data_IF_664060130754
#
_entry.id   IF_664060130754
#
_cell.length_a   1.000
_cell.length_b   1.000
_cell.length_c   1.000
_cell.angle_alpha   90.00
_cell.angle_beta   90.00
_cell.angle_gamma   90.00
#
_symmetry.space_group_name_H-M   'P 1'
#
loop_
_entity.id
_entity.type
_entity.pdbx_description
1 polymer ?
#
# COMPACT_ATOMS: atom_id res chain seq x y z
N UNK A 1 3.95 -35.04 23.62
CA UNK A 1 3.45 -34.06 22.32
C UNK A 1 3.97 -32.70 23.01
N UNK A 2 3.35 -32.57 24.59
CA UNK A 2 3.62 -31.09 24.82
C UNK A 2 4.88 -30.53 25.07
N UNK A 3 5.71 -31.09 25.15
CA UNK A 3 7.40 -30.86 25.30
C UNK A 3 8.27 -30.08 23.87
N UNK A 4 7.28 -30.97 23.26
CA UNK A 4 7.71 -30.79 21.67
C UNK A 4 7.34 -29.37 20.70
N UNK A 5 6.15 -28.80 21.57
CA UNK A 5 5.47 -27.43 20.97
C UNK A 5 5.83 -26.46 22.22
N UNK A 6 6.51 -26.63 22.94
CA UNK A 6 7.13 -25.52 23.67
C UNK A 6 8.07 -25.29 23.69
N UNK A 7 9.05 -26.60 23.30
CA UNK A 7 10.82 -26.34 22.63
C UNK A 7 10.89 -25.79 21.36
N UNK A 8 9.70 -26.05 20.52
CA UNK A 8 9.11 -25.13 18.87
C UNK A 8 9.01 -23.91 19.33
N UNK A 9 8.48 -23.43 19.95
CA UNK A 9 7.69 -21.87 20.41
C UNK A 9 8.99 -21.19 20.90
N UNK A 10 9.94 -21.86 21.84
CA UNK A 10 11.17 -21.42 22.60
C UNK A 10 12.44 -21.03 21.12
N UNK A 11 12.50 -22.07 20.74
CA UNK A 11 13.83 -21.86 19.55
C UNK A 11 13.09 -20.79 18.34
N UNK A 12 12.20 -21.01 17.94
CA UNK A 12 11.66 -19.84 16.70
C UNK A 12 11.66 -18.56 17.31
N UNK A 13 11.43 -17.95 19.07
CA UNK A 13 11.35 -16.65 19.23
C UNK A 13 12.86 -16.46 19.21
N UNK A 14 13.57 -17.21 19.87
CA UNK A 14 15.27 -17.11 20.27
C UNK A 14 15.63 -16.24 18.82
N UNK A 15 15.16 -16.99 17.67
CA UNK A 15 15.62 -16.91 16.41
C UNK A 15 15.17 -15.50 16.01
N UNK A 16 13.42 -15.41 16.36
CA UNK A 16 13.32 -13.93 16.30
C UNK A 16 13.70 -12.96 16.62
N UNK A 17 14.28 -13.10 17.80
CA UNK A 17 15.08 -12.20 18.45
C UNK A 17 16.48 -11.96 18.04
N UNK A 18 17.17 -13.02 17.71
CA UNK A 18 18.56 -12.33 17.41
C UNK A 18 18.22 -12.15 15.46
N UNK A 19 17.39 -12.17 15.21
CA UNK A 19 17.23 -11.24 13.68
C UNK A 19 16.48 -9.93 14.27
N UNK A 20 15.74 -9.98 15.19
CA UNK A 20 15.21 -7.91 15.00
C UNK A 20 16.88 -7.36 16.20
N UNK A 21 17.96 -8.32 16.74
CA UNK A 21 18.91 -7.52 17.38
C UNK A 21 19.78 -7.48 15.67
N UNK A 22 20.02 -7.89 15.10
CA UNK A 22 20.74 -8.19 14.09
C UNK A 22 20.27 -6.58 13.55
N UNK A 23 19.05 -6.42 13.50
CA UNK A 23 18.21 -5.23 12.39
C UNK A 23 18.88 -3.97 12.76
N UNK A 24 18.72 -4.21 14.21
CA UNK A 24 19.29 -3.04 15.19
C UNK A 24 20.53 -2.70 15.16
N UNK A 25 21.61 -3.81 15.11
CA UNK A 25 22.98 -3.65 14.70
C UNK A 25 23.38 -2.41 12.96
N UNK A 26 22.64 -3.48 11.65
CA UNK A 26 22.61 -2.77 10.94
C UNK A 26 22.28 -1.41 10.99
N UNK A 27 20.86 -0.85 11.80
CA UNK A 27 20.27 0.45 11.53
C UNK A 27 21.25 1.56 12.91
N UNK A 28 21.74 0.62 13.40
CA UNK A 28 23.38 1.37 14.09
C UNK A 28 23.86 1.45 13.79
N UNK A 29 24.68 0.68 12.51
CA UNK A 29 25.81 0.90 11.18
C UNK A 29 25.70 2.11 10.47
N UNK A 30 24.44 2.19 10.23
CA UNK A 30 23.96 3.52 9.28
C UNK A 30 24.36 4.30 9.85
N UNK A 31 23.47 5.18 11.24
CA UNK A 31 23.75 5.98 11.64
C UNK A 31 25.06 6.62 11.89
N UNK A 32 26.14 5.63 12.36
CA UNK A 32 27.36 6.11 12.42
C UNK A 32 28.20 5.97 11.25
N UNK A 33 28.02 5.55 9.95
CA UNK A 33 28.27 6.19 8.53
C UNK A 33 27.72 7.38 8.48
N UNK A 34 26.36 7.98 8.98
CA UNK A 34 26.20 9.38 8.28
C UNK A 34 26.44 10.61 9.20
N UNK A 35 27.34 10.07 9.95
CA UNK A 35 27.71 11.20 11.58
C UNK A 35 29.34 10.98 10.91
N UNK A 36 29.77 10.44 10.44
CA UNK A 36 30.83 10.60 9.60
C UNK A 36 30.79 11.54 8.62
N UNK A 37 29.90 11.35 7.81
CA UNK A 37 30.12 12.42 6.46
C UNK A 37 29.70 13.73 7.03
N UNK A 38 28.88 13.96 8.07
CA UNK A 38 29.12 14.96 8.67
C UNK A 38 29.58 15.85 9.52
N UNK A 39 30.76 14.99 10.16
CA UNK A 39 32.30 15.68 11.10
C UNK A 39 33.20 15.11 10.89
N UNK A 40 34.08 15.67 9.89
CA UNK A 40 35.82 15.30 9.59
C UNK A 40 36.20 15.73 11.17
N UNK A 41 36.08 15.85 12.04
CA UNK A 41 36.92 16.61 13.11
C UNK A 41 36.74 14.50 13.90
N UNK A 42 36.50 13.71 14.29
CA UNK A 42 35.90 12.75 14.52
C UNK A 42 36.44 11.28 14.05
N UNK A 43 37.20 11.30 13.00
CA UNK A 43 37.77 9.69 12.33
C UNK A 43 38.18 9.02 12.92
N UNK A 44 39.00 8.85 13.82
CA UNK A 44 39.58 7.76 15.01
C UNK A 44 38.64 7.21 15.74
N UNK A 45 37.74 7.75 16.55
CA UNK A 45 36.87 7.21 17.25
C UNK A 45 35.65 6.78 16.41
N UNK A 46 35.61 7.22 15.45
CA UNK A 46 34.75 6.35 14.56
C UNK A 46 34.81 5.76 13.66
N UNK A 47 36.19 5.39 13.88
CA UNK A 47 36.69 3.89 12.85
C UNK A 47 36.88 2.22 13.90
N UNK A 48 36.84 3.02 15.15
CA UNK A 48 36.88 2.21 16.12
C UNK A 48 35.99 1.44 16.42
N UNK A 49 34.29 2.86 16.30
CA UNK A 49 33.39 2.15 16.92
C UNK A 49 32.59 1.23 15.36
N UNK A 50 32.80 2.06 14.27
CA UNK A 50 32.28 1.02 13.52
C UNK A 50 33.09 -0.30 12.95
N UNK A 51 34.66 -0.17 13.28
CA UNK A 51 34.74 -2.03 13.36
C UNK A 51 34.08 -2.87 14.52
N UNK A 52 33.95 -1.99 15.75
CA UNK A 52 33.21 -3.05 16.62
C UNK A 52 31.71 -3.45 16.33
N UNK A 53 30.98 -2.69 15.73
CA UNK A 53 30.04 -2.94 15.06
C UNK A 53 29.77 -4.02 14.29
N UNK A 54 30.76 -4.25 13.54
CA UNK A 54 31.15 -4.89 12.45
C UNK A 54 31.26 -6.24 12.82
N UNK A 55 31.88 -6.44 14.29
CA UNK A 55 32.11 -7.65 14.67
C UNK A 55 30.94 -8.11 15.40
N UNK A 56 30.26 -7.55 15.76
CA UNK A 56 28.89 -7.57 16.48
C UNK A 56 27.92 -8.42 15.68
N UNK A 57 27.77 -7.43 14.09
CA UNK A 57 26.93 -7.77 13.03
C UNK A 57 27.42 -9.25 12.74
N UNK A 58 28.65 -9.23 12.43
CA UNK A 58 29.41 -11.00 12.23
C UNK A 58 28.87 -11.83 13.11
N UNK A 59 29.29 -11.30 14.45
CA UNK A 59 28.46 -12.57 15.72
C UNK A 59 27.01 -13.20 15.49
N UNK A 60 26.40 -12.13 14.82
CA UNK A 60 24.80 -12.17 15.47
C UNK A 60 24.38 -13.13 13.97
N UNK A 61 25.18 -13.10 12.63
CA UNK A 61 24.96 -14.09 11.61
C UNK A 61 25.24 -15.53 12.02
N UNK A 62 26.68 -15.80 12.57
CA UNK A 62 26.66 -16.78 13.09
C UNK A 62 25.65 -17.54 13.94
N UNK A 63 25.75 -16.96 14.61
CA UNK A 63 24.46 -17.25 15.67
C UNK A 63 23.17 -17.35 15.58
N UNK A 64 22.71 -16.80 14.14
CA UNK A 64 21.56 -17.53 13.44
C UNK A 64 21.66 -18.28 12.44
N UNK A 65 22.89 -18.47 12.08
CA UNK A 65 23.19 -19.97 11.51
C UNK A 65 23.22 -21.23 12.26
N UNK A 66 23.95 -20.73 13.34
CA UNK A 66 23.29 -21.72 14.82
C UNK A 66 22.59 -22.42 14.94
N UNK A 67 21.43 -21.27 15.38
CA UNK A 67 20.29 -21.64 15.66
C UNK A 67 19.35 -22.44 14.37
N UNK A 68 19.68 -22.27 13.11
CA UNK A 68 18.96 -22.92 11.59
C UNK A 68 19.61 -24.38 11.65
N UNK A 69 20.92 -24.20 11.77
CA UNK A 69 21.59 -26.17 12.34
C UNK A 69 20.89 -26.52 12.76
N UNK A 70 20.67 -26.02 14.14
CA UNK A 70 20.22 -26.93 15.54
C UNK A 70 18.62 -27.03 15.04
N UNK A 71 17.99 -26.55 14.65
CA UNK A 71 16.64 -26.46 14.12
C UNK A 71 16.38 -27.71 13.30
N UNK A 72 17.83 -27.59 12.22
CA UNK A 72 17.42 -28.57 11.26
C UNK A 72 17.48 -29.72 11.81
N UNK A 73 18.71 -29.85 12.46
CA UNK A 73 19.16 -31.26 13.67
C UNK A 73 18.33 -31.95 14.70
N UNK A 74 17.03 -30.87 14.92
CA UNK A 74 15.65 -31.16 15.24
C UNK A 74 14.23 -31.25 15.11
N UNK A 75 14.47 -31.37 13.23
CA UNK A 75 13.41 -31.64 12.51
C UNK A 75 12.88 -30.62 12.54
N UNK A 76 12.92 -29.02 13.32
CA UNK A 76 12.15 -27.87 13.54
C UNK A 76 12.55 -27.14 12.31
N UNK A 77 11.34 -27.05 11.19
CA UNK A 77 10.91 -25.94 10.26
C UNK A 77 11.05 -24.55 10.73
N UNK A 78 11.83 -23.68 10.93
CA UNK A 78 11.34 -21.93 11.47
C UNK A 78 10.85 -21.66 9.74
N UNK A 79 9.63 -20.33 10.22
CA UNK A 79 9.17 -19.90 9.67
C UNK A 79 9.81 -19.28 8.07
N UNK A 80 10.74 -18.45 8.65
CA UNK A 80 11.71 -17.43 7.96
C UNK A 80 12.53 -18.49 6.80
N UNK A 81 12.91 -19.53 7.17
CA UNK A 81 14.02 -20.89 6.89
C UNK A 81 13.22 -20.73 5.29
N UNK A 82 11.47 -21.57 5.96
CA UNK A 82 10.87 -22.02 4.90
C UNK A 82 10.28 -20.78 3.91
N UNK A 83 10.47 -19.60 4.33
CA UNK A 83 9.45 -18.38 3.16
C UNK A 83 10.51 -18.23 2.31
N UNK A 84 11.82 -18.56 2.72
CA UNK A 84 13.16 -18.16 1.98
C UNK A 84 13.14 -19.16 0.95
N UNK A 85 13.02 -20.45 1.56
CA UNK A 85 13.27 -21.61 0.60
C UNK A 85 11.71 -21.43 -0.79
N UNK A 86 10.45 -20.80 0.41
CA UNK A 86 9.53 -21.27 -1.01
C UNK A 86 9.33 -19.97 -2.16
N UNK A 87 10.29 -18.91 -1.52
CA UNK A 87 9.72 -17.67 -2.32
C UNK A 87 11.32 -17.47 -2.87
N UNK A 88 12.07 -18.41 -3.04
CA UNK A 88 13.71 -18.60 -3.46
C UNK A 88 14.52 -16.75 -3.03
N UNK A 89 14.11 -16.48 -1.82
CA UNK A 89 14.48 -15.21 -1.49
C UNK A 89 16.39 -15.10 -1.55
N UNK A 90 17.18 -13.89 -2.17
CA UNK A 90 17.91 -13.48 -1.50
C UNK A 90 18.58 -13.03 -0.02
N UNK A 91 19.30 -13.18 0.35
CA UNK A 91 19.78 -12.41 1.32
C UNK A 91 19.61 -11.09 2.16
N UNK A 92 19.28 -10.34 0.91
CA UNK A 92 18.66 -9.04 0.74
C UNK A 92 17.31 -8.35 1.33
N UNK A 93 16.52 -9.66 0.78
CA UNK A 93 15.17 -10.06 0.50
C UNK A 93 14.66 -10.34 1.65
N UNK A 94 15.41 -11.44 2.33
CA UNK A 94 15.05 -11.63 4.03
C UNK A 94 15.29 -10.80 4.64
N UNK A 95 16.08 -9.85 4.19
CA UNK A 95 16.84 -8.71 5.41
C UNK A 95 15.41 -7.79 5.45
N UNK A 96 14.65 -7.33 4.33
CA UNK A 96 14.05 -6.49 4.39
C UNK A 96 12.48 -7.16 4.80
N UNK A 97 12.40 -8.23 4.44
CA UNK A 97 11.29 -9.07 5.27
C UNK A 97 11.03 -8.91 6.85
N UNK A 98 12.34 -8.88 7.53
CA UNK A 98 12.69 -9.23 8.91
C UNK A 98 12.61 -7.78 9.35
N UNK A 99 13.35 -7.03 8.85
CA UNK A 99 12.75 -5.29 8.77
C UNK A 99 11.37 -4.71 8.95
N UNK A 100 11.06 -5.25 7.83
CA UNK A 100 9.26 -4.67 7.97
C UNK A 100 8.87 -5.45 8.82
N UNK A 101 9.47 -6.38 9.00
CA UNK A 101 8.37 -7.41 10.31
C UNK A 101 8.52 -6.60 11.63
N UNK A 102 9.55 -6.27 11.97
CA UNK A 102 9.94 -5.51 13.42
C UNK A 102 9.40 -4.32 13.29
N UNK A 103 9.10 -3.73 12.46
CA UNK A 103 8.89 -1.98 12.80
C UNK A 103 7.48 -2.16 12.33
N UNK A 104 6.52 -3.47 12.01
CA UNK A 104 5.31 -3.29 11.77
C UNK A 104 4.62 -4.03 13.33
N UNK A 105 5.64 -4.90 14.13
CA UNK A 105 5.40 -5.44 15.47
C UNK A 105 5.82 -4.25 16.54
N UNK A 106 6.74 -3.30 16.48
CA UNK A 106 7.35 -2.09 17.59
C UNK A 106 6.31 -0.77 17.54
N UNK A 107 4.93 -1.29 16.17
CA UNK A 107 3.92 -0.02 16.64
C UNK A 107 5.04 1.05 16.22
N UNK A 108 5.58 1.37 15.22
CA UNK A 108 6.78 2.55 15.41
C UNK A 108 6.27 3.89 14.91
N UNK A 109 6.38 5.12 15.98
CA UNK A 109 6.62 6.20 15.75
C UNK A 109 8.18 6.59 15.62
N UNK A 110 8.87 5.81 15.24
CA UNK A 110 10.42 6.21 15.44
C UNK A 110 10.94 5.37 14.19
N UNK A 111 10.69 3.97 13.20
CA UNK A 111 10.99 3.86 11.91
C UNK A 111 9.92 3.80 10.89
N UNK A 112 10.82 4.74 10.06
CA UNK A 112 9.99 4.97 8.60
C UNK A 112 10.41 3.59 7.99
N UNK A 113 8.81 3.23 7.29
CA UNK A 113 9.42 1.81 6.24
C UNK A 113 10.06 2.12 4.82
N UNK A 114 10.40 3.21 4.64
CA UNK A 114 10.60 4.13 3.62
C UNK A 114 11.25 3.56 2.71
N UNK A 115 11.29 3.78 1.31
CA UNK A 115 12.53 2.76 0.45
C UNK A 115 13.85 3.68 0.73
N UNK A 116 14.04 4.66 1.04
CA UNK A 116 15.63 4.96 1.20
C UNK A 116 16.03 4.50 2.76
N UNK A 117 15.31 4.48 3.82
CA UNK A 117 15.17 3.59 5.13
C UNK A 117 15.90 2.09 4.55
N UNK A 118 14.88 1.73 3.93
CA UNK A 118 15.40 0.01 3.64
C UNK A 118 16.24 -0.43 2.67
N UNK A 119 16.54 0.61 1.53
CA UNK A 119 17.79 0.75 0.47
C UNK A 119 19.08 0.93 1.46
N UNK A 120 18.85 2.00 2.62
CA UNK A 120 20.09 2.16 3.37
C UNK A 120 20.49 0.87 4.51
N UNK A 121 20.01 0.21 4.65
CA UNK A 121 19.45 -1.00 5.32
C UNK A 121 20.69 -2.23 4.84
N UNK A 122 20.23 -1.94 3.13
CA UNK A 122 20.98 -3.08 1.98
C UNK A 122 22.14 -3.22 1.59
N UNK A 123 22.45 -1.78 1.60
CA UNK A 123 23.52 -1.57 0.46
C UNK A 123 24.65 -0.92 1.11
N UNK A 124 26.01 -0.89 0.79
CA UNK A 124 27.27 -0.46 1.74
C UNK A 124 27.33 1.16 0.96
N UNK A 125 27.09 1.48 -0.12
CA UNK A 125 27.31 2.14 -1.23
C UNK A 125 26.09 3.05 -2.40
N UNK A 126 25.93 4.46 -2.80
CA UNK A 126 25.50 4.56 -3.87
C UNK A 126 25.48 3.72 -5.11
N UNK A 127 26.78 2.72 -5.29
CA UNK A 127 26.61 2.13 -6.31
C UNK A 127 25.57 1.10 -6.39
N UNK A 128 25.94 0.21 -4.89
CA UNK A 128 24.74 -0.56 -4.64
C UNK A 128 23.08 0.30 -4.26
N UNK A 129 22.95 1.07 -3.86
CA UNK A 129 21.41 1.56 -3.83
C UNK A 129 21.20 1.74 -5.30
N UNK A 130 21.49 1.82 -6.30
CA UNK A 130 20.68 1.61 -7.61
C UNK A 130 20.72 0.39 -7.96
N UNK A 131 21.55 -0.44 -7.43
CA UNK A 131 21.61 -1.94 -8.01
C UNK A 131 19.99 -2.24 -7.24
N UNK A 132 20.64 -2.49 -6.05
CA UNK A 132 19.06 -3.00 -4.88
C UNK A 132 17.73 -2.04 -5.20
N UNK A 133 17.86 -0.85 -5.91
CA UNK A 133 16.63 -0.52 -6.41
C UNK A 133 15.71 -0.96 -6.74
N UNK A 134 16.03 -2.00 -7.54
CA UNK A 134 15.07 -2.79 -8.55
C UNK A 134 13.89 -3.76 -7.82
N UNK A 135 14.64 -4.66 -5.98
CA UNK A 135 14.01 -4.62 -5.50
C UNK A 135 12.77 -4.32 -4.58
N UNK A 136 12.42 -2.74 -5.05
CA UNK A 136 11.58 -2.05 -4.70
C UNK A 136 10.84 -2.00 -5.77
N UNK A 137 10.86 -2.46 -7.48
CA UNK A 137 10.38 -1.82 -8.33
C UNK A 137 9.06 -3.33 -8.36
N UNK A 138 8.28 -2.60 -9.33
CA UNK A 138 7.13 -3.90 -9.23
C UNK A 138 6.77 -4.70 -9.80
N UNK A 139 8.26 -4.73 -10.49
CA UNK A 139 9.03 -6.45 -10.82
C UNK A 139 10.16 -7.00 -9.48
N UNK A 140 10.59 -6.28 -8.70
CA UNK A 140 10.85 -6.91 -7.41
C UNK A 140 10.40 -8.01 -7.34
N UNK A 141 11.15 -9.26 -6.54
CA UNK A 141 10.65 -10.76 -6.26
C UNK A 141 9.65 -10.33 -5.07
N UNK A 142 9.96 -9.56 -3.93
CA UNK A 142 8.85 -9.82 -3.22
C UNK A 142 7.46 -9.13 -2.84
N UNK A 143 7.84 -7.90 -4.25
CA UNK A 143 6.46 -7.27 -4.21
C UNK A 143 5.13 -7.99 -5.31
N UNK A 144 6.77 -8.72 -6.54
CA UNK A 144 5.45 -9.95 -7.52
C UNK A 144 5.12 -11.12 -6.52
N UNK A 145 5.55 -11.66 -5.09
CA UNK A 145 5.13 -12.77 -4.72
C UNK A 145 4.27 -12.26 -3.39
N UNK A 146 3.88 -10.62 -3.60
CA UNK A 146 2.42 -10.48 -2.36
C UNK A 146 3.46 -10.41 -0.99
N UNK A 147 3.96 -10.23 -1.18
CA UNK A 147 4.71 -10.44 0.25
C UNK A 147 5.34 -9.24 1.16
N UNK A 148 5.29 -8.11 -0.04
CA UNK A 148 5.51 -6.27 0.77
C UNK A 148 4.70 -5.89 -0.31
N UNK A 149 3.75 -4.86 0.19
CA UNK A 149 3.16 -3.79 -0.49
C UNK A 149 3.41 -2.19 -0.14
N UNK A 150 3.44 -1.57 -0.86
CA UNK A 150 3.48 0.05 -0.64
C UNK A 150 2.35 0.94 -0.45
N UNK A 151 2.33 1.97 0.02
CA UNK A 151 0.99 2.90 0.65
C UNK A 151 0.95 3.88 -0.43
N UNK A 152 2.16 4.39 -1.23
CA UNK A 152 1.63 5.26 -2.12
C UNK A 152 3.30 5.16 -3.74
N UNK A 153 2.29 5.29 -4.69
CA UNK A 153 3.10 4.84 -5.72
C UNK A 153 3.46 6.08 -6.36
N UNK A 154 4.99 7.08 -5.27
CA UNK A 154 5.62 7.76 -5.91
C UNK A 154 6.74 7.22 -6.14
N UNK A 155 8.00 7.73 -6.27
CA UNK A 155 9.60 7.55 -5.84
C UNK A 155 9.44 6.09 -4.66
N UNK A 156 9.74 4.94 -5.55
CA UNK A 156 9.84 3.55 -4.87
C UNK A 156 10.76 4.39 -3.55
N UNK A 157 11.84 5.16 -3.38
CA UNK A 157 12.48 5.77 -2.48
C UNK A 157 11.81 6.79 -1.21
N UNK A 158 10.22 7.36 -2.01
CA UNK A 158 9.75 8.22 -1.24
C UNK A 158 8.85 7.08 -0.32
N UNK A 159 8.37 6.12 -1.03
CA UNK A 159 6.98 5.21 -0.87
C UNK A 159 7.32 4.44 0.90
N UNK A 160 6.44 4.40 1.79
CA UNK A 160 6.21 3.33 2.86
C UNK A 160 6.16 1.69 2.46
N UNK A 161 6.39 1.03 2.78
CA UNK A 161 6.12 -0.14 2.58
C UNK A 161 5.98 -1.41 3.80
N UNK A 162 4.92 -1.83 3.53
CA UNK A 162 4.17 -2.76 4.58
C UNK A 162 4.17 -4.33 4.59
N UNK A 163 4.58 -5.13 5.63
CA UNK A 163 4.33 -6.58 5.44
C UNK A 163 2.73 -6.97 4.78
N UNK A 164 2.57 -7.78 4.01
CA UNK A 164 1.41 -7.88 3.32
C UNK A 164 0.37 -9.07 4.11
N UNK A 165 -0.75 -9.61 4.36
CA UNK A 165 -1.19 -10.08 5.44
C UNK A 165 -0.80 -11.53 5.32
N UNK A 166 -0.62 -11.80 4.00
CA UNK A 166 0.16 -13.25 3.48
C UNK A 166 1.17 -13.54 3.80
N UNK A 167 2.53 -12.25 4.29
CA UNK A 167 3.32 -12.13 4.76
C UNK A 167 3.42 -12.68 6.23
N UNK A 168 2.62 -11.48 6.83
CA UNK A 168 2.58 -11.81 8.34
C UNK A 168 1.48 -13.39 8.58
N UNK A 169 0.44 -14.29 7.81
CA UNK A 169 0.33 -15.37 8.06
C UNK A 169 1.57 -16.25 7.95
N UNK A 170 2.49 -16.28 7.23
CA UNK A 170 3.74 -17.44 6.84
C UNK A 170 4.68 -16.82 7.45
N UNK A 171 5.43 -15.43 8.52
CA UNK A 171 6.27 -15.35 8.70
C UNK A 171 5.94 -15.15 10.40
N UNK A 172 4.75 -15.19 10.74
CA UNK A 172 4.70 -15.19 12.36
C UNK A 172 2.76 -16.09 12.83
N UNK A 173 2.18 -16.33 11.43
CA UNK A 173 0.96 -16.83 11.53
C UNK A 173 -0.22 -16.27 12.19
N UNK A 174 0.29 -15.23 11.82
CA UNK A 174 -0.97 -14.04 12.60
C UNK A 174 -2.09 -14.51 11.27
N UNK A 175 -3.26 -14.71 11.76
CA UNK A 175 -4.66 -15.06 11.55
C UNK A 175 -5.42 -13.88 11.75
N UNK A 176 -5.29 -12.78 10.95
CA UNK A 176 -5.52 -11.53 10.84
C UNK A 176 -7.30 -11.28 10.17
N UNK A 177 -8.09 -12.43 9.44
CA UNK A 177 -9.56 -12.72 9.41
C UNK A 177 -9.61 -13.99 9.31
N UNK A 178 -10.74 -14.69 9.11
CA UNK A 178 -10.56 -16.04 9.43
C UNK A 178 -10.07 -16.75 8.16
N UNK A 179 -9.50 -18.13 8.03
CA UNK A 179 -8.74 -18.72 7.36
C UNK A 179 -9.77 -19.61 6.18
N UNK A 180 -11.17 -19.47 6.09
CA UNK A 180 -11.99 -20.11 5.38
C UNK A 180 -12.47 -19.31 4.13
N UNK A 181 -12.18 -17.80 4.21
CA UNK A 181 -12.58 -17.06 3.40
C UNK A 181 -11.57 -17.12 2.59
N UNK A 182 -10.35 -17.58 2.31
CA UNK A 182 -9.15 -17.80 1.71
C UNK A 182 -8.68 -18.59 0.85
N UNK A 183 -9.34 -19.84 1.22
CA UNK A 183 -9.37 -20.98 0.76
C UNK A 183 -10.22 -20.98 -0.28
N UNK A 184 -11.71 -20.69 -0.30
CA UNK A 184 -12.61 -20.52 -1.45
C UNK A 184 -12.22 -19.18 -2.60
N UNK A 185 -11.00 -18.45 -2.24
CA UNK A 185 -9.94 -17.49 -2.94
C UNK A 185 -9.31 -18.09 -4.06
N UNK A 186 -8.58 -19.45 -4.04
CA UNK A 186 -7.89 -20.29 -5.21
C UNK A 186 -8.34 -20.57 -6.13
N UNK A 187 -9.13 -21.41 -6.26
CA UNK A 187 -9.80 -21.48 -7.28
C UNK A 187 -10.49 -20.64 -8.69
N UNK A 188 -10.99 -19.33 -7.84
CA UNK A 188 -11.33 -18.17 -8.41
C UNK A 188 -10.74 -17.51 -9.09
N UNK A 189 -9.07 -17.18 -8.53
CA UNK A 189 -7.86 -16.43 -9.36
C UNK A 189 -7.53 -16.59 -10.53
N UNK A 190 -7.75 -17.79 -10.85
CA UNK A 190 -7.59 -18.19 -12.29
C UNK A 190 -7.94 -17.17 -13.26
N UNK A 191 -8.91 -16.74 -12.75
CA UNK A 191 -9.72 -15.68 -14.01
C UNK A 191 -9.67 -14.50 -13.49
N UNK A 192 -9.11 -13.48 -14.93
CA UNK A 192 -9.17 -12.13 -14.81
C UNK A 192 -10.39 -11.41 -13.90
N UNK A 193 -10.13 -11.06 -12.67
CA UNK A 193 -10.41 -9.94 -11.83
C UNK A 193 -9.26 -9.17 -11.02
N UNK A 194 -9.32 -7.75 -11.66
CA UNK A 194 -8.38 -7.41 -10.51
C UNK A 194 -9.03 -5.88 -10.26
N UNK A 195 -10.25 -5.87 -10.40
CA UNK A 195 -11.16 -4.87 -10.24
C UNK A 195 -11.55 -4.68 -8.57
N UNK A 196 -10.94 -5.39 -7.15
CA UNK A 196 -11.24 -4.52 -6.12
C UNK A 196 -10.49 -4.33 -5.60
N UNK A 197 -9.51 -3.34 -6.18
CA UNK A 197 -8.79 -2.23 -5.75
C UNK A 197 -8.76 -1.05 -6.04
N UNK A 198 -9.68 -0.67 -7.33
CA UNK A 198 -9.83 0.80 -7.50
C UNK A 198 -11.11 1.21 -7.04
N UNK A 199 -12.51 0.76 -7.14
CA UNK A 199 -13.59 0.89 -6.54
C UNK A 199 -14.33 0.20 -5.52
N UNK A 200 -13.91 1.36 -4.22
CA UNK A 200 -14.90 0.68 -3.09
C UNK A 200 -16.50 1.22 -3.23
N UNK A 201 -17.26 -0.12 -3.29
CA UNK A 201 -19.07 0.40 -3.40
C UNK A 201 -19.32 0.23 -1.95
N UNK A 202 -20.46 1.03 -1.82
CA UNK A 202 -21.22 1.30 -0.50
C UNK A 202 -22.43 1.64 -0.68
N UNK A 203 -22.95 0.74 -0.21
CA UNK A 203 -24.68 0.84 0.10
C UNK A 203 -24.83 2.46 1.11
N UNK A 204 -25.37 3.30 0.69
CA UNK A 204 -25.43 4.38 1.43
C UNK A 204 -26.66 4.37 2.76
N UNK A 205 -26.37 4.50 3.78
CA UNK A 205 -27.46 4.08 4.92
C UNK A 205 -27.58 5.95 5.19
N UNK A 206 -27.07 6.91 4.65
CA UNK A 206 -27.08 8.18 5.11
C UNK A 206 -28.04 8.64 3.83
N UNK A 207 -28.69 9.76 4.53
CA UNK A 207 -30.12 10.81 3.83
C UNK A 207 -29.68 12.11 4.28
N UNK A 208 -30.16 12.68 3.07
CA UNK A 208 -30.22 13.97 3.20
C UNK A 208 -30.09 15.08 4.61
N UNK A 209 -30.81 14.64 4.94
CA UNK A 209 -31.81 15.05 6.61
C UNK A 209 -30.69 14.69 7.84
N UNK A 210 -29.58 14.07 7.28
CA UNK A 210 -28.88 13.08 8.17
C UNK A 210 -27.55 14.33 8.17
N UNK A 211 -27.35 15.46 7.42
CA UNK A 211 -26.68 16.47 6.42
C UNK A 211 -26.83 17.55 7.26
N UNK A 212 -25.92 18.40 7.61
CA UNK A 212 -26.20 20.01 7.63
C UNK A 212 -25.98 21.05 6.78
N UNK A 213 -26.45 21.33 6.03
CA UNK A 213 -26.35 21.99 4.65
C UNK A 213 -27.12 23.71 4.92
N UNK A 214 -26.54 24.62 4.51
CA UNK A 214 -27.29 25.46 4.20
C UNK A 214 -28.82 25.20 3.22
N UNK A 215 -29.36 26.07 3.80
CA UNK A 215 -30.85 26.15 2.78
C UNK A 215 -30.89 26.27 1.21
N UNK A 216 -29.69 27.35 0.48
CA UNK A 216 -29.38 27.26 -0.72
C UNK A 216 -28.64 26.04 -1.01
N UNK A 217 -27.94 25.49 -0.39
CA UNK A 217 -26.94 24.73 -1.34
C UNK A 217 -28.35 23.05 -1.06
N UNK A 218 -28.89 23.02 -0.32
CA UNK A 218 -29.88 22.16 0.20
C UNK A 218 -30.86 22.29 -1.12
N UNK A 219 -31.47 23.32 -1.29
CA UNK A 219 -32.32 23.80 -2.62
C UNK A 219 -31.30 23.33 -3.68
N UNK A 220 -30.26 23.60 -3.93
CA UNK A 220 -30.00 23.57 -5.59
C UNK A 220 -29.20 22.11 -5.65
N UNK A 221 -28.90 21.07 -4.51
CA UNK A 221 -29.27 19.86 -4.39
C UNK A 221 -30.35 19.24 -4.66
N UNK A 222 -31.38 19.31 -4.15
CA UNK A 222 -32.77 19.00 -4.15
C UNK A 222 -32.66 18.66 -5.56
N UNK A 223 -32.77 20.30 -6.33
CA UNK A 223 -33.32 20.55 -7.95
C UNK A 223 -32.42 19.05 -8.53
N UNK A 224 -31.34 18.97 -8.58
CA UNK A 224 -30.60 17.73 -9.09
C UNK A 224 -31.35 16.68 -9.04
N UNK A 225 -31.33 16.23 -7.41
CA UNK A 225 -31.93 15.10 -7.38
C UNK A 225 -33.21 14.91 -8.10
N UNK A 226 -34.25 16.39 -8.06
CA UNK A 226 -35.62 15.71 -9.03
C UNK A 226 -34.69 15.73 -10.80
N UNK A 227 -34.12 16.12 -10.69
CA UNK A 227 -33.48 16.27 -12.46
C UNK A 227 -32.92 14.90 -12.70
N UNK A 228 -32.20 14.12 -11.50
CA UNK A 228 -32.15 12.51 -12.17
C UNK A 228 -32.95 12.18 -12.05
N UNK A 229 -34.18 12.08 -10.93
CA UNK A 229 -34.88 11.15 -11.01
C UNK A 229 -36.12 11.26 -12.34
N UNK A 230 -36.07 12.59 -12.85
CA UNK A 230 -37.01 13.12 -13.71
C UNK A 230 -36.57 12.01 -15.20
N UNK A 231 -35.13 12.23 -15.38
CA UNK A 231 -34.43 12.28 -16.35
C UNK A 231 -35.24 11.43 -17.35
N UNK A 232 -35.67 10.07 -17.06
CA UNK A 232 -36.25 9.22 -18.16
C UNK A 232 -37.31 9.50 -18.07
N UNK A 233 -38.37 10.19 -17.56
CA UNK A 233 -39.67 11.30 -18.50
C UNK A 233 -38.98 12.19 -19.20
N UNK A 234 -38.24 13.02 -19.15
CA UNK A 234 -37.52 13.94 -19.98
C UNK A 234 -36.86 13.71 -20.91
N UNK A 235 -36.00 12.51 -21.37
CA UNK A 235 -35.41 12.31 -22.45
C UNK A 235 -36.34 10.69 -23.10
N UNK A 236 -36.73 10.23 -22.62
CA UNK A 236 -37.37 8.88 -23.18
C UNK A 236 -38.89 9.39 -23.36
N UNK A 237 -39.61 10.01 -22.32
CA UNK A 237 -41.35 10.57 -22.82
C UNK A 237 -41.46 11.28 -23.42
N UNK A 238 -40.71 12.31 -23.27
CA UNK A 238 -40.95 13.69 -23.74
C UNK A 238 -39.72 14.02 -25.01
N UNK A 239 -39.38 12.72 -25.19
CA UNK A 239 -38.76 12.54 -26.82
C UNK A 239 -37.33 14.01 -27.01
N UNK A 240 -36.93 14.27 -26.20
CA UNK A 240 -35.39 15.30 -25.89
C UNK A 240 -34.22 14.45 -26.00
N UNK A 241 -34.30 13.09 -25.42
CA UNK A 241 -33.31 12.24 -26.00
C UNK A 241 -32.69 11.94 -27.94
N UNK A 242 -33.77 12.65 -28.22
CA UNK A 242 -33.96 12.28 -29.87
C UNK A 242 -33.01 13.49 -30.55
N UNK A 243 -32.83 14.34 -30.22
CA UNK A 243 -32.03 16.03 -30.18
C UNK A 243 -30.93 16.21 -29.48
N UNK A 244 -30.84 15.42 -28.73
CA UNK A 244 -29.40 15.84 -27.55
C UNK A 244 -28.76 14.57 -27.07
N UNK A 245 -27.78 15.00 -28.10
CA UNK A 245 -26.74 13.10 -28.00
C UNK A 245 -25.89 13.32 -26.84
N UNK A 246 -25.13 14.45 -26.66
CA UNK A 246 -24.41 14.93 -25.32
C UNK A 246 -24.84 15.36 -23.63
N UNK A 247 -24.55 15.20 -22.31
CA UNK A 247 -24.54 15.66 -21.59
C UNK A 247 -25.95 15.73 -21.17
N UNK A 248 -26.30 14.46 -20.84
CA UNK A 248 -27.44 13.53 -20.30
C UNK A 248 -26.52 13.25 -18.89
N UNK A 249 -25.33 13.26 -18.37
CA UNK A 249 -25.49 12.51 -16.98
C UNK A 249 -25.44 14.21 -16.90
N UNK A 250 -25.31 14.01 -15.46
CA UNK A 250 -24.87 15.12 -14.32
C UNK A 250 -24.52 14.59 -13.23
N UNK A 251 -23.15 15.89 -13.03
CA UNK A 251 -22.05 15.91 -12.51
C UNK A 251 -22.37 16.94 -11.48
N UNK A 252 -21.68 17.09 -10.38
CA UNK A 252 -21.88 17.59 -9.05
C UNK A 252 -20.24 17.86 -8.83
N UNK A 253 -19.47 19.45 -8.65
CA UNK A 253 -18.23 19.67 -7.56
C UNK A 253 -18.42 20.10 -6.48
N UNK A 254 -18.44 19.12 -5.10
CA UNK A 254 -18.12 19.79 -3.85
C UNK A 254 -16.50 20.59 -3.57
N UNK A 255 -16.97 21.84 -3.60
CA UNK A 255 -15.28 22.02 -2.87
C UNK A 255 -15.44 22.76 -1.80
N UNK A 256 -14.51 23.28 -0.91
CA UNK A 256 -14.03 23.54 0.31
C UNK A 256 -13.27 23.51 1.03
N UNK A 257 -12.83 24.07 2.56
CA UNK A 257 -12.21 23.32 3.61
C UNK A 257 -12.46 22.41 4.20
N UNK A 258 -11.34 21.12 4.75
CA UNK A 258 -11.25 19.98 4.58
C UNK A 258 -12.60 19.86 5.61
N UNK A 259 -12.83 18.62 5.82
CA UNK A 259 -13.96 18.47 7.44
C UNK A 259 -15.09 19.43 7.17
N UNK A 260 -15.69 20.16 6.13
CA UNK A 260 -17.20 20.74 5.56
C UNK A 260 -17.48 19.37 5.28
N UNK A 261 -17.79 18.55 5.46
CA UNK A 261 -19.01 17.01 5.43
C UNK A 261 -18.74 16.92 3.78
N UNK A 262 -17.94 16.74 2.87
CA UNK A 262 -17.77 17.37 1.14
C UNK A 262 -18.49 15.48 0.85
N UNK A 263 -17.54 14.67 1.35
CA UNK A 263 -18.28 13.35 1.28
C UNK A 263 -19.16 12.78 1.81
N UNK A 264 -19.45 13.45 3.03
CA UNK A 264 -20.63 13.00 4.11
C UNK A 264 -21.86 13.35 2.82
N UNK A 265 -21.90 14.51 2.34
CA UNK A 265 -23.21 15.01 1.49
C UNK A 265 -23.08 14.12 0.18
N UNK A 266 -21.91 13.58 -0.34
CA UNK A 266 -22.29 12.78 -1.53
C UNK A 266 -22.86 11.31 -1.36
N UNK A 267 -22.81 10.85 0.07
CA UNK A 267 -22.77 9.60 0.90
C UNK A 267 -24.49 9.99 0.61
N UNK A 268 -25.03 11.08 1.15
CA UNK A 268 -25.96 11.33 1.51
C UNK A 268 -27.16 11.31 0.18
N UNK A 269 -26.89 12.28 -0.86
CA UNK A 269 -27.61 12.46 -2.05
C UNK A 269 -27.95 10.71 -2.57
N UNK A 270 -26.83 9.74 -3.23
CA UNK A 270 -26.78 8.60 -2.99
C UNK A 270 -28.03 7.68 -1.91
N UNK A 271 -27.89 7.61 -0.56
CA UNK A 271 -28.91 7.38 -0.28
C UNK A 271 -30.11 7.66 -0.63
N UNK A 272 -30.51 9.05 -0.67
CA UNK A 272 -31.91 9.45 -1.14
C UNK A 272 -31.46 9.68 -2.60
N UNK A 273 -31.38 8.99 -3.43
CA UNK A 273 -31.35 8.48 -4.90
C UNK A 273 -31.73 6.46 -4.68
N UNK A 274 -31.56 6.11 -3.86
CA UNK A 274 -31.46 5.16 -3.74
C UNK A 274 -30.25 3.96 -4.27
N UNK A 275 -29.66 4.61 -4.86
CA UNK A 275 -27.99 4.07 -5.60
C UNK A 275 -26.77 4.08 -4.78
N UNK A 276 -26.18 2.59 -5.30
CA UNK A 276 -24.84 2.26 -4.74
C UNK A 276 -24.07 3.19 -5.11
N UNK A 277 -23.31 3.45 -4.35
CA UNK A 277 -21.75 4.64 -4.35
C UNK A 277 -20.45 3.86 -4.82
N UNK A 278 -20.00 4.15 -5.92
CA UNK A 278 -18.40 3.71 -6.17
C UNK A 278 -17.87 4.86 -5.50
N UNK A 279 -16.79 4.35 -4.62
CA UNK A 279 -15.95 6.05 -4.32
C UNK A 279 -14.43 5.31 -4.93
N UNK A 280 -13.92 6.22 -5.85
CA UNK A 280 -12.67 6.28 -6.33
C UNK A 280 -11.82 7.14 -5.64
N UNK A 281 -10.67 6.55 -5.06
CA UNK A 281 -9.74 7.58 -4.31
C UNK A 281 -8.48 7.77 -5.11
N UNK A 282 -7.85 8.69 -5.39
CA UNK A 282 -6.80 8.89 -5.91
C UNK A 282 -5.79 7.67 -5.88
N UNK A 283 -5.29 7.22 -4.62
CA UNK A 283 -4.08 6.87 -4.80
C UNK A 283 -4.53 5.58 -5.09
N UNK A 284 -5.77 4.71 -5.63
CA UNK A 284 -5.82 3.27 -6.21
C UNK A 284 -5.51 3.95 -7.82
N UNK A 285 -5.80 5.21 -8.49
CA UNK A 285 -5.51 5.15 -9.63
C UNK A 285 -4.44 5.35 -10.54
N UNK A 286 -3.60 6.10 -9.49
CA UNK A 286 -1.96 6.38 -10.11
C UNK A 286 -1.11 4.65 -9.40
N UNK A 287 -1.62 3.70 -9.41
CA UNK A 287 -0.88 2.72 -8.81
C UNK A 287 -0.67 1.62 -10.04
N UNK A 288 -0.42 2.16 -10.90
CA UNK A 288 -0.01 1.60 -12.12
C UNK A 288 0.55 2.32 -13.32
N UNK A 289 1.49 2.30 -13.42
CA UNK A 289 2.41 3.04 -15.24
C UNK A 289 1.76 3.97 -15.38
N UNK A 290 2.73 4.85 -16.17
CA UNK A 290 2.08 6.18 -16.89
C UNK A 290 1.91 5.44 -18.12
N UNK A 291 0.48 5.48 -18.69
CA UNK A 291 -0.03 4.91 -19.70
C UNK A 291 -1.43 4.01 -19.48
N UNK A 292 -1.52 2.99 -18.53
CA UNK A 292 -2.81 2.42 -17.84
C UNK A 292 -3.81 3.53 -16.59
N UNK A 293 -3.34 4.54 -16.74
CA UNK A 293 -4.31 5.52 -15.77
C UNK A 293 -5.40 5.72 -16.40
N UNK A 294 -5.78 5.57 -18.31
CA UNK A 294 -6.59 6.00 -19.00
C UNK A 294 -7.54 4.74 -19.20
N UNK A 295 -7.31 3.37 -18.80
CA UNK A 295 -7.94 2.24 -19.09
C UNK A 295 -8.18 1.93 -17.80
N UNK A 296 -7.78 2.26 -16.26
CA UNK A 296 -7.91 2.28 -15.63
C UNK A 296 -9.50 3.01 -15.23
N UNK A 297 -9.10 4.34 -15.38
CA UNK A 297 -10.71 5.42 -15.81
C UNK A 297 -11.32 5.03 -16.63
N UNK A 298 -11.02 4.38 -17.65
CA UNK A 298 -12.35 3.47 -18.61
C UNK A 298 -12.76 2.61 -17.57
N UNK A 299 -12.16 1.62 -17.52
CA UNK A 299 -12.47 0.33 -16.36
C UNK A 299 -13.56 0.97 -15.48
N UNK A 300 -13.10 1.92 -14.45
CA UNK A 300 -14.00 2.67 -13.33
C UNK A 300 -15.84 3.26 -14.00
N UNK A 301 -15.05 3.70 -15.46
CA UNK A 301 -17.21 4.30 -15.67
C UNK A 301 -17.08 2.91 -16.14
N UNK A 302 -16.83 1.89 -16.50
CA UNK A 302 -17.53 0.52 -17.03
C UNK A 302 -18.40 0.24 -15.82
N UNK A 303 -17.29 -0.40 -14.39
CA UNK A 303 -17.72 -0.84 -13.77
C UNK A 303 -19.05 -0.36 -13.14
N UNK A 304 -18.96 1.13 -13.19
CA UNK A 304 -19.96 2.30 -12.65
C UNK A 304 -21.40 2.12 -13.39
N UNK A 305 -21.11 2.11 -14.73
CA UNK A 305 -22.27 1.80 -15.57
C UNK A 305 -23.24 0.70 -15.48
N UNK A 306 -22.51 -0.70 -15.42
CA UNK A 306 -22.81 -1.96 -15.31
C UNK A 306 -24.02 -1.80 -13.66
N UNK A 307 -23.34 -1.18 -12.80
CA UNK A 307 -23.51 -1.50 -11.76
C UNK A 307 -24.84 0.08 -11.13
N UNK A 308 -25.14 0.58 -12.04
CA UNK A 308 -25.79 1.68 -12.16
C UNK A 308 -25.73 2.90 -11.64
N UNK A 309 -24.32 2.74 -10.73
CA UNK A 309 -24.03 3.55 -9.42
C UNK A 309 -23.77 5.09 -9.57
N UNK A 310 -23.31 5.58 -8.27
CA UNK A 310 -23.23 7.15 -8.33
C UNK A 310 -21.86 6.85 -8.26
N UNK A 311 -20.62 7.40 -8.91
CA UNK A 311 -19.00 7.30 -9.32
C UNK A 311 -18.50 8.82 -8.05
N UNK A 312 -18.14 8.81 -7.35
CA UNK A 312 -17.28 9.81 -6.77
C UNK A 312 -15.90 9.15 -6.65
N UNK A 313 -15.37 10.87 -6.88
CA UNK A 313 -13.93 10.72 -7.27
C UNK A 313 -13.71 11.66 -5.83
N UNK A 314 -13.06 11.24 -4.64
CA UNK A 314 -12.52 11.95 -3.59
C UNK A 314 -10.81 12.54 -4.18
N UNK A 315 -10.77 13.83 -3.06
CA UNK A 315 -9.60 14.41 -3.94
C UNK A 315 -9.41 14.57 -5.12
N UNK A 316 -10.50 14.70 -5.93
CA UNK A 316 -10.31 14.96 -7.60
C UNK A 316 -9.31 16.58 -7.43
N UNK A 317 -8.89 17.36 -7.29
CA UNK A 317 -8.07 18.12 -7.48
C UNK A 317 -6.66 17.58 -7.10
N UNK A 318 -6.19 15.78 -7.19
CA UNK A 318 -5.07 15.51 -7.53
C UNK A 318 -5.16 15.15 -8.72
N UNK A 319 -6.17 14.98 -9.41
CA UNK A 319 -6.31 13.74 -10.65
C UNK A 319 -6.56 15.34 -12.04
N UNK A 320 -6.55 16.05 -11.32
CA UNK A 320 -7.06 17.10 -12.38
C UNK A 320 -6.18 18.66 -12.42
N UNK A 321 -4.68 18.03 -12.16
CA UNK A 321 -3.65 19.52 -12.06
C UNK A 321 -3.29 19.93 -13.54
N UNK A 322 -3.38 21.43 -13.45
CA UNK A 322 -3.25 21.54 -14.93
C UNK A 322 -2.10 21.24 -15.72
N UNK A 323 -1.99 21.10 -17.09
CA UNK A 323 -1.31 20.39 -18.24
C UNK A 323 -0.10 21.08 -18.27
N UNK A 324 0.97 21.66 -17.36
CA UNK A 324 2.25 22.24 -17.55
C UNK A 324 2.71 21.42 -19.05
N UNK A 325 2.34 22.00 -19.94
CA UNK A 325 2.78 21.64 -21.12
C UNK A 325 4.65 22.20 -20.89
N UNK A 326 5.71 20.88 -21.01
CA UNK A 326 6.94 21.18 -20.36
C UNK A 326 7.71 21.34 -22.29
N UNK A 327 7.57 22.26 -22.78
CA UNK A 327 8.11 22.31 -24.00
C UNK A 327 9.79 22.65 -23.33
N UNK A 328 10.48 21.14 -23.98
CA UNK A 328 11.85 21.09 -24.18
C UNK A 328 12.17 21.29 -25.08
N UNK A 329 12.07 23.11 -25.22
CA UNK A 329 13.25 23.77 -26.66
C UNK A 329 14.88 22.90 -25.86
N UNK A 330 15.22 21.89 -26.83
CA UNK A 330 16.83 22.07 -27.38
C UNK A 330 17.53 23.61 -27.64
N UNK A 331 18.14 24.14 -27.10
CA UNK A 331 18.89 25.23 -27.26
C UNK A 331 19.99 24.11 -28.15
N UNK A 332 20.35 24.34 -29.10
CA UNK A 332 21.53 24.37 -29.99
C UNK A 332 22.75 24.80 -29.93
#
# INVERSE_FOLDING_TARGET
>A
MKDKGLKRKSLEYEYWKKWFALIDLLYKKRELRFNKNANLSKESRNRESSSKIEGEIKNAYKEIENIEKEAKKKGINLRLVKVKKKYHLSEEEELLLVALLKNDLEGGIKNTNSGVELLELIAEDNSEKLEKLSFFSANGNLIKKNLIAREFMGSPLRADYHLTEKAMFELIGWRGVKEKEWMEWQDEASGENSSDYLITFIKPSLKLKDVVLSPELLESITDVIAQIKGQRLIFEKWGFGKKINYGTGTTMLFYGPPGTGKTFTALAIAGELEKEIGIVRYENLQDYLVGMTEKNIARVFEEAEERKCILLFDEADALFSERSFRNMKYDN
#
